data_IF_661982203563
#
_entry.id   IF_661982203563
#
_cell.length_a   1.000
_cell.length_b   1.000
_cell.length_c   1.000
_cell.angle_alpha   90.00
_cell.angle_beta   90.00
_cell.angle_gamma   90.00
#
_symmetry.space_group_name_H-M   'P 1'
#
loop_
_entity.id
_entity.type
_entity.pdbx_description
1 polymer ?
#
# COMPACT_ATOMS: atom_id res chain seq x y z
N UNK A 1 -14.01 -1.71 -2.53
CA UNK A 1 -12.97 -0.96 -2.72
C UNK A 1 -11.65 -1.64 -3.47
N UNK A 2 -11.21 -1.16 -4.63
CA UNK A 2 -10.11 -1.17 -5.29
C UNK A 2 -9.10 -0.49 -5.54
N UNK A 3 -7.73 -0.88 -4.86
CA UNK A 3 -6.78 0.25 -4.48
C UNK A 3 -4.82 -0.39 -5.72
N UNK A 4 -4.60 0.53 -5.87
CA UNK A 4 -3.39 -0.19 -6.30
C UNK A 4 -2.02 -0.04 -5.27
N UNK A 5 -1.58 -1.24 -5.44
CA UNK A 5 -0.57 -1.45 -4.71
C UNK A 5 0.73 -1.55 -5.45
N UNK A 6 1.83 -1.01 -5.16
CA UNK A 6 3.27 -1.33 -5.68
C UNK A 6 4.15 -2.34 -5.36
N UNK A 7 4.55 -2.93 -5.91
CA UNK A 7 5.32 -3.75 -5.46
C UNK A 7 7.15 -3.96 -6.10
N UNK A 8 7.76 -3.98 -4.93
CA UNK A 8 9.55 -4.19 -4.72
C UNK A 8 9.95 -4.93 -4.60
N UNK A 9 11.29 -5.42 -4.30
CA UNK A 9 12.35 -6.03 -3.69
C UNK A 9 13.12 -5.54 -3.19
N UNK A 10 13.08 -5.70 -1.71
CA UNK A 10 14.49 -5.51 -1.27
C UNK A 10 15.66 -5.82 -1.27
N UNK A 11 17.02 -5.18 -0.85
CA UNK A 11 17.77 -5.51 -0.56
C UNK A 11 18.14 -7.38 0.41
N UNK A 12 17.24 -7.78 0.69
CA UNK A 12 17.27 -9.07 1.70
C UNK A 12 16.66 -10.17 0.45
N UNK A 13 15.87 -9.43 -0.84
CA UNK A 13 15.05 -10.28 -1.39
C UNK A 13 13.76 -10.16 -1.28
N UNK A 14 13.54 -9.56 -0.31
CA UNK A 14 11.93 -9.73 0.90
C UNK A 14 11.11 -8.79 -0.56
N UNK A 15 10.01 -9.18 -0.42
CA UNK A 15 9.02 -8.40 -1.44
C UNK A 15 7.95 -7.94 -0.63
N UNK A 16 7.88 -6.28 -0.96
CA UNK A 16 7.43 -5.16 0.21
C UNK A 16 6.46 -4.47 -1.10
N UNK A 17 5.24 -4.37 -0.42
CA UNK A 17 4.29 -3.91 -0.87
C UNK A 17 3.60 -2.39 -0.48
N UNK A 18 3.46 -1.56 -1.04
CA UNK A 18 3.15 -0.33 -0.62
C UNK A 18 2.11 0.09 -1.21
N UNK A 19 0.61 1.14 -0.56
CA UNK A 19 -0.46 1.61 -1.20
C UNK A 19 -0.18 3.38 -1.73
N UNK A 20 -0.03 3.47 -2.32
CA UNK A 20 0.26 5.17 -2.59
C UNK A 20 -0.84 6.11 -1.96
N UNK A 21 -2.21 5.37 -2.49
CA UNK A 21 -3.36 6.15 -2.01
C UNK A 21 -3.65 6.47 -0.63
N UNK A 22 -2.74 5.28 0.47
CA UNK A 22 -2.65 5.36 1.80
C UNK A 22 -1.38 5.26 2.42
N UNK A 23 -0.51 7.02 2.65
CA UNK A 23 0.24 6.61 2.86
C UNK A 23 0.95 6.19 3.89
N UNK A 24 1.87 5.54 4.35
CA UNK A 24 2.43 4.74 5.09
C UNK A 24 1.60 3.63 5.59
N UNK A 25 1.07 2.84 4.55
CA UNK A 25 0.31 1.64 4.85
C UNK A 25 1.46 0.93 3.75
N UNK A 26 2.85 0.06 4.57
CA UNK A 26 3.55 -0.45 4.33
C UNK A 26 3.33 -2.58 4.50
N UNK A 27 3.32 -3.10 3.80
CA UNK A 27 4.00 -4.56 4.28
C UNK A 27 5.00 -5.16 3.50
N UNK A 28 5.04 -6.23 3.98
CA UNK A 28 5.70 -7.43 3.49
C UNK A 28 5.53 -8.77 3.14
N UNK A 29 6.23 -9.56 2.19
CA UNK A 29 5.92 -10.68 2.24
C UNK A 29 7.38 -11.39 1.63
N UNK A 30 7.55 -13.29 1.67
CA UNK A 30 8.57 -13.59 0.72
C UNK A 30 8.16 -14.01 -1.08
N UNK A 31 6.95 -13.74 -0.53
CA UNK A 31 5.67 -14.13 -1.97
C UNK A 31 5.47 -12.99 -2.28
N UNK A 32 5.21 -12.69 -3.95
CA UNK A 32 4.41 -11.64 -3.90
C UNK A 32 2.99 -12.26 -3.96
N UNK A 33 2.26 -13.27 -3.40
CA UNK A 33 1.04 -13.88 -2.95
C UNK A 33 0.94 -13.30 -1.49
N UNK A 34 2.14 -13.72 -0.89
CA UNK A 34 2.04 -13.36 0.56
C UNK A 34 2.11 -11.65 0.90
N UNK A 35 3.15 -11.21 0.22
CA UNK A 35 2.85 -9.58 0.72
C UNK A 35 1.91 -9.09 0.11
N UNK A 36 0.90 -9.32 -1.15
CA UNK A 36 -0.86 -9.04 -1.43
C UNK A 36 -1.92 -9.75 -0.35
N UNK A 37 -1.54 -10.77 0.50
CA UNK A 37 -2.38 -10.66 1.59
C UNK A 37 -1.97 -9.85 2.83
N UNK A 38 -0.87 -9.74 2.99
CA UNK A 38 -0.20 -9.13 4.20
C UNK A 38 -0.59 -7.16 4.41
N UNK A 39 -0.72 -6.92 2.62
CA UNK A 39 -0.80 -5.32 2.95
C UNK A 39 -2.50 -5.36 2.54
N UNK A 40 -3.26 -6.44 2.29
CA UNK A 40 -4.45 -5.84 2.24
C UNK A 40 -5.12 -5.87 3.83
N UNK A 41 -4.66 -6.93 4.79
CA UNK A 41 -5.09 -6.98 5.74
C UNK A 41 -4.58 -5.28 6.50
N UNK A 42 -3.42 -5.31 6.44
CA UNK A 42 -3.17 -3.88 6.96
C UNK A 42 -4.05 -2.35 6.69
N UNK A 43 -4.28 -2.82 5.20
CA UNK A 43 -5.36 -1.86 4.06
C UNK A 43 -6.57 -1.80 5.03
N UNK A 44 -6.96 -2.65 5.43
CA UNK A 44 -8.74 -2.76 5.92
C UNK A 44 -8.19 -2.03 7.50
N UNK A 45 -7.72 -2.29 8.01
CA UNK A 45 -7.42 -2.17 9.89
C UNK A 45 -6.61 -0.10 9.74
N UNK A 46 -6.16 -0.09 8.30
CA UNK A 46 -5.69 1.43 8.14
C UNK A 46 -6.77 2.17 8.24
N UNK A 47 -7.38 1.68 7.04
CA UNK A 47 -8.91 2.36 6.65
C UNK A 47 -9.86 2.63 7.40
N UNK A 48 -9.92 1.67 8.30
CA UNK A 48 -11.15 1.53 9.81
C UNK A 48 -10.51 2.66 10.65
N UNK A 49 -9.60 2.63 10.95
CA UNK A 49 -8.60 3.77 11.79
C UNK A 49 -8.69 5.16 11.59
N UNK A 50 -8.36 5.21 10.01
CA UNK A 50 -8.48 6.38 9.36
C UNK A 50 -10.10 7.25 9.67
N UNK A 51 -11.20 6.62 9.10
CA UNK A 51 -12.77 6.08 9.48
C UNK A 51 -12.80 6.85 11.30
N UNK A 52 -12.53 5.98 11.64
CA UNK A 52 -12.79 6.45 12.91
C UNK A 52 -12.19 7.66 13.41
N UNK A 53 -11.09 8.11 12.72
CA UNK A 53 -10.27 9.60 13.31
C UNK A 53 -11.06 10.74 12.63
N UNK A 54 -12.11 10.49 11.77
CA UNK A 54 -12.91 11.31 10.64
C UNK A 54 -11.55 11.82 9.65
N UNK A 55 -10.94 11.15 9.49
CA UNK A 55 -9.51 11.01 8.40
C UNK A 55 -10.43 10.82 6.58
N UNK A 56 -9.84 11.09 6.05
CA UNK A 56 -10.04 10.71 4.43
C UNK A 56 -9.25 9.56 3.98
N UNK A 57 -9.81 8.34 3.92
CA UNK A 57 -9.82 6.98 3.61
C UNK A 57 -8.86 6.79 2.89
N UNK A 58 -8.32 7.39 1.80
CA UNK A 58 -7.15 7.94 1.09
C UNK A 58 -6.84 9.32 0.24
N UNK A 59 -6.02 9.04 -0.16
CA UNK A 59 -5.04 10.62 -0.81
C UNK A 59 -5.76 10.53 -2.11
N UNK A 60 -5.58 11.78 -2.33
CA UNK A 60 -5.94 11.98 -4.48
C UNK A 60 -4.20 10.89 -5.19
N UNK A 61 -4.05 10.58 -5.70
CA UNK A 61 -3.03 10.04 -6.36
C UNK A 61 -3.64 10.47 -7.84
N UNK A 62 -1.99 10.65 -8.77
CA UNK A 62 -1.72 11.50 -9.97
C UNK A 62 -0.85 10.73 -10.79
N UNK A 63 -0.81 10.61 -12.13
CA UNK A 63 0.70 10.27 -12.50
C UNK A 63 1.11 11.30 -13.14
N UNK A 64 2.17 11.89 -13.32
CA UNK A 64 2.47 12.74 -13.69
C UNK A 64 3.57 12.34 -15.10
N UNK A 65 4.02 12.63 -16.02
CA UNK A 65 4.82 12.54 -17.02
C UNK A 65 5.96 13.23 -16.99
N UNK A 66 7.30 12.45 -16.66
CA UNK A 66 8.35 13.02 -16.72
C UNK A 66 9.79 12.79 -17.70
N UNK A 67 10.46 13.83 -18.46
CA UNK A 67 11.30 13.42 -18.78
C UNK A 67 12.68 12.58 -18.49
N UNK A 68 12.77 11.55 -18.72
CA UNK A 68 13.43 10.74 -18.12
C UNK A 68 13.99 9.67 -19.39
#
# INVERSE_FOLDING_TARGET
MKLIVTLTRDESGVIVAECPAVPGCVSQGPTEAEALENIQEALVACLEARAASGMPLTVITREIEVPV
#
